data_IF_719889739312
#
_entry.id   IF_719889739312
#
_cell.length_a   1.000
_cell.length_b   1.000
_cell.length_c   1.000
_cell.angle_alpha   90.00
_cell.angle_beta   90.00
_cell.angle_gamma   90.00
#
_symmetry.space_group_name_H-M   'P 1'
#
loop_
_entity.id
_entity.type
_entity.pdbx_description
1 polymer ?
#
# COMPACT_ATOMS: atom_id res chain seq x y z
N UNK A 1 -1.74 -5.12 35.01
CA UNK A 1 -2.80 -4.71 33.64
C UNK A 1 -2.54 -5.98 32.52
N UNK A 2 -4.20 -7.06 32.23
CA UNK A 2 -3.40 -8.03 31.29
C UNK A 2 -3.70 -7.26 30.18
N UNK A 3 -2.53 -7.29 29.53
CA UNK A 3 -2.16 -6.93 28.06
C UNK A 3 -3.26 -7.43 27.09
N UNK A 4 -4.49 -6.13 26.56
CA UNK A 4 -5.20 -6.87 25.23
C UNK A 4 -4.21 -7.41 24.37
N UNK A 5 -4.79 -8.74 24.17
CA UNK A 5 -4.26 -9.36 22.93
C UNK A 5 -4.59 -8.45 21.74
N UNK A 6 -4.13 -8.17 20.99
CA UNK A 6 -4.35 -7.35 19.81
C UNK A 6 -5.30 -8.90 19.19
N UNK A 7 -6.44 -8.67 18.23
CA UNK A 7 -6.84 -9.18 17.38
C UNK A 7 -6.20 -9.26 16.31
N UNK A 8 -5.90 -10.44 15.95
CA UNK A 8 -5.46 -10.75 14.83
C UNK A 8 -6.45 -9.89 13.05
N UNK A 9 -5.49 -9.02 12.41
CA UNK A 9 -6.20 -8.55 11.79
C UNK A 9 -6.79 -9.42 11.09
N UNK A 10 -7.92 -8.87 10.41
CA UNK A 10 -8.89 -9.47 9.32
C UNK A 10 -8.90 -8.44 8.41
N UNK A 11 -9.54 -9.20 6.89
CA UNK A 11 -9.16 -8.72 5.77
C UNK A 11 -11.06 -8.26 5.90
N UNK A 12 -12.02 -8.62 6.41
CA UNK A 12 -13.01 -8.03 6.79
C UNK A 12 -12.82 -6.94 7.82
N UNK A 13 -14.51 -5.97 7.46
CA UNK A 13 -14.38 -5.10 7.56
C UNK A 13 -13.14 -3.68 7.49
N UNK A 14 -12.27 -4.04 6.34
CA UNK A 14 -11.21 -2.92 6.08
C UNK A 14 -12.04 -1.61 5.59
N UNK A 15 -11.43 -0.27 6.01
CA UNK A 15 -12.04 0.89 5.25
C UNK A 15 -12.14 0.53 3.81
N UNK A 16 -13.13 1.12 3.38
CA UNK A 16 -13.56 1.47 1.80
C UNK A 16 -12.86 2.89 1.70
N UNK A 17 -12.96 3.25 0.67
CA UNK A 17 -12.27 4.71 0.42
C UNK A 17 -13.93 5.55 0.07
N UNK A 18 -14.23 6.97 0.04
CA UNK A 18 -15.32 7.58 0.17
C UNK A 18 -15.27 7.87 -1.59
N UNK A 19 -16.47 7.43 -1.99
CA UNK A 19 -17.14 7.63 -3.51
C UNK A 19 -16.59 6.20 -3.95
N UNK A 20 -17.12 5.67 -3.46
CA UNK A 20 -16.77 4.18 -4.52
C UNK A 20 -17.90 3.67 -5.63
N UNK A 21 -18.76 4.14 -5.60
CA UNK A 21 -19.21 4.55 -7.23
C UNK A 21 -18.95 4.91 -8.24
N UNK A 22 -17.58 5.62 -7.82
CA UNK A 22 -16.18 5.78 -9.07
C UNK A 22 -15.32 4.41 -9.07
N UNK A 23 -15.09 3.95 -8.05
CA UNK A 23 -14.48 2.32 -7.98
C UNK A 23 -15.27 1.46 -9.18
N UNK A 24 -14.78 1.06 -10.13
CA UNK A 24 -15.00 -0.15 -10.39
C UNK A 24 -14.54 -0.89 -10.09
N UNK A 25 -13.86 -1.36 -9.60
CA UNK A 25 -12.94 -3.25 -8.55
C UNK A 25 -12.34 -2.87 -7.53
N UNK A 26 -12.93 -3.50 -6.49
CA UNK A 26 -12.66 -3.74 -4.97
C UNK A 26 -11.26 -3.14 -4.62
N UNK A 27 -11.64 -1.90 -3.77
CA UNK A 27 -10.34 -0.92 -3.31
C UNK A 27 -10.65 -0.77 -1.52
N UNK A 28 -9.67 -1.48 -0.96
CA UNK A 28 -9.80 -0.99 0.68
C UNK A 28 -8.53 0.35 0.76
N UNK A 29 -9.20 1.16 1.55
CA UNK A 29 -8.14 2.49 1.45
C UNK A 29 -9.26 3.01 2.38
N UNK A 30 -8.16 4.64 2.80
CA UNK A 30 -9.29 5.73 3.93
C UNK A 30 -9.34 6.53 3.25
N UNK A 31 -8.98 6.65 1.97
CA UNK A 31 -8.83 8.34 1.02
C UNK A 31 -8.66 7.46 -0.56
N UNK A 32 -9.77 8.20 -0.87
CA UNK A 32 -9.49 7.81 -2.87
C UNK A 32 -8.55 8.27 -3.54
N UNK A 33 -7.70 9.50 -2.88
CA UNK A 33 -5.94 9.70 -3.64
C UNK A 33 -5.21 9.36 -3.15
N UNK A 34 -4.98 8.29 -1.94
CA UNK A 34 -3.98 7.53 -1.97
C UNK A 34 -3.28 6.70 -2.66
N UNK A 35 -2.26 6.52 -3.08
CA UNK A 35 -1.31 5.75 -4.17
C UNK A 35 -1.86 4.43 -3.85
N UNK A 36 -2.73 3.61 -5.24
CA UNK A 36 -2.94 2.76 -5.12
C UNK A 36 -1.99 1.73 -5.63
N UNK A 37 -2.26 0.52 -4.93
CA UNK A 37 -1.16 -0.82 -5.19
C UNK A 37 -2.29 -1.68 -6.10
N UNK A 38 -2.14 -2.88 -7.03
CA UNK A 38 -3.16 -3.40 -7.78
C UNK A 38 -2.39 -4.99 -7.19
N UNK A 39 -3.02 -6.08 -6.17
CA UNK A 39 -3.18 -7.04 -6.29
C UNK A 39 -4.52 -7.58 -7.28
N UNK A 40 -3.11 -8.71 -8.36
CA UNK A 40 -3.72 -9.56 -9.64
C UNK A 40 -3.98 -11.23 -8.72
N UNK A 41 -4.75 -11.66 -8.30
CA UNK A 41 -5.59 -12.73 -7.92
C UNK A 41 -6.21 -13.51 -8.71
N UNK A 42 -6.29 -14.67 -8.45
CA UNK A 42 -6.85 -15.45 -8.63
C UNK A 42 -7.82 -16.64 -7.86
N UNK A 43 -9.31 -16.54 -7.28
CA UNK A 43 -10.21 -16.80 -6.26
C UNK A 43 -9.81 -18.61 -5.92
N UNK A 44 -9.32 -19.34 -7.38
CA UNK A 44 -8.84 -20.69 -6.58
C UNK A 44 -7.16 -21.07 -6.52
N UNK A 45 -6.51 -19.72 -6.57
CA UNK A 45 -4.82 -20.09 -6.52
C UNK A 45 -4.86 -19.99 -5.24
N UNK A 46 -3.85 -21.20 -4.81
CA UNK A 46 -3.65 -21.18 -3.08
C UNK A 46 -2.70 -20.55 -2.73
N UNK A 47 -1.69 -19.62 -3.59
CA UNK A 47 -0.87 -18.92 -3.22
C UNK A 47 -1.47 -17.47 -2.94
N UNK A 48 -2.67 -16.96 -3.61
CA UNK A 48 -3.60 -15.85 -3.32
C UNK A 48 -4.33 -16.05 -2.37
N UNK A 49 -4.88 -17.46 -1.57
CA UNK A 49 -5.38 -17.90 -0.65
C UNK A 49 -4.14 -17.18 0.42
N UNK A 50 -3.03 -17.59 0.22
CA UNK A 50 -1.66 -18.02 1.40
C UNK A 50 -1.74 -16.34 1.35
N UNK A 51 -1.38 -15.74 0.29
CA UNK A 51 -1.57 -14.47 0.73
C UNK A 51 -2.36 -13.29 1.58
N UNK A 52 -3.65 -13.34 1.23
CA UNK A 52 -5.10 -12.96 1.37
C UNK A 52 -4.93 -13.19 3.31
N UNK A 53 -4.81 -14.71 3.17
CA UNK A 53 -4.50 -15.46 4.32
C UNK A 53 -3.94 -14.42 5.94
N UNK A 54 -2.65 -14.24 5.17
CA UNK A 54 -1.35 -13.71 5.61
C UNK A 54 -1.08 -12.85 5.72
N UNK A 55 0.48 -12.41 4.62
CA UNK A 55 0.80 -11.50 4.69
C UNK A 55 -0.40 -9.76 4.19
N UNK A 56 -1.31 -9.66 3.59
CA UNK A 56 -2.41 -8.96 3.15
C UNK A 56 -2.67 -8.03 4.50
N UNK A 57 -3.06 -8.67 5.63
CA UNK A 57 -3.35 -8.45 7.28
C UNK A 57 -1.99 -7.55 7.57
N UNK A 58 -1.05 -7.83 7.44
CA UNK A 58 0.27 -6.73 7.80
C UNK A 58 0.00 -5.46 7.00
N UNK A 59 0.14 -5.67 5.68
CA UNK A 59 -0.22 -4.16 4.40
C UNK A 59 -1.30 -3.54 5.07
N UNK A 60 -2.45 -4.64 5.25
CA UNK A 60 -3.61 -3.20 5.79
C UNK A 60 -3.11 -2.53 6.80
N UNK A 61 -2.82 -3.20 8.27
CA UNK A 61 -2.49 -2.34 9.47
C UNK A 61 -1.35 -1.63 9.10
N UNK A 62 0.08 -1.86 8.46
CA UNK A 62 0.58 -0.93 8.22
C UNK A 62 0.32 0.10 7.00
N UNK A 63 -0.49 -0.60 5.86
CA UNK A 63 -0.57 1.07 5.25
C UNK A 63 -1.56 1.40 4.72
N UNK A 64 -2.77 0.56 4.57
CA UNK A 64 -4.06 0.59 4.24
C UNK A 64 -5.13 1.14 5.73
N UNK A 65 -4.88 0.95 6.86
CA UNK A 65 -5.63 2.02 7.91
C UNK A 65 -5.43 2.76 8.52
N UNK A 66 -3.34 3.13 8.04
CA UNK A 66 -2.75 4.30 8.36
C UNK A 66 -2.81 5.18 7.47
N UNK A 67 -3.98 5.65 6.25
CA UNK A 67 -3.95 5.78 5.00
C UNK A 67 -3.00 6.03 4.21
N UNK A 68 -2.04 5.45 4.35
CA UNK A 68 -0.58 5.86 3.66
C UNK A 68 -0.88 5.22 1.98
N UNK A 69 -1.50 3.59 1.69
CA UNK A 69 -1.79 3.04 0.47
C UNK A 69 -3.40 2.69 0.36
N UNK A 70 -3.45 3.04 -0.97
CA UNK A 70 -4.78 2.26 -1.75
C UNK A 70 -4.37 0.29 -1.65
N UNK A 71 -5.15 -0.35 -1.69
CA UNK A 71 -5.36 -1.51 -2.68
C UNK A 71 -6.20 -2.02 -3.18
N UNK A 72 -6.19 -1.89 -4.65
CA UNK A 72 -6.86 -2.53 -5.15
C UNK A 72 -7.01 -4.59 -5.37
N UNK A 73 -8.15 -5.09 -5.42
CA UNK A 73 -8.04 -5.93 -6.04
C UNK A 73 -8.56 -6.14 -7.03
N UNK A 74 -8.13 -7.44 -7.96
CA UNK A 74 -8.47 -7.40 -9.43
C UNK A 74 -8.35 -9.11 -9.36
N UNK A 75 -9.32 -9.73 -10.09
CA UNK A 75 -9.42 -11.08 -9.93
C UNK A 75 -9.15 -11.22 -11.78
N UNK A 76 -7.86 -12.31 -11.78
CA UNK A 76 -7.28 -12.84 -12.84
C UNK A 76 -8.06 -13.92 -13.57
N UNK A 77 -9.33 -13.75 -14.40
CA UNK A 77 -9.96 -14.96 -14.83
C UNK A 77 -9.32 -15.50 -16.06
N UNK A 78 -8.87 -14.58 -16.74
CA UNK A 78 -7.91 -14.69 -18.25
C UNK A 78 -6.71 -14.86 -18.26
N UNK A 79 -5.55 -15.81 -19.00
CA UNK A 79 -4.77 -15.57 -19.17
C UNK A 79 -4.15 -13.74 -19.67
N UNK A 80 -3.06 -12.84 -18.95
CA UNK A 80 -2.44 -11.88 -19.97
C UNK A 80 -1.93 -12.15 -20.96
N UNK A 81 -2.44 -10.99 -22.21
CA UNK A 81 -1.67 -10.83 -23.63
C UNK A 81 -0.21 -11.68 -23.36
N UNK A 82 0.22 -12.72 -24.37
CA UNK A 82 1.32 -13.21 -24.66
C UNK A 82 1.91 -14.07 -23.47
N UNK A 83 1.22 -14.51 -22.73
CA UNK A 83 1.31 -15.81 -21.64
C UNK A 83 0.44 -17.25 -22.12
N UNK A 84 1.18 -18.07 -22.01
CA UNK A 84 0.26 -19.46 -22.26
C UNK A 84 1.10 -20.39 -21.51
N UNK A 85 -0.56 -21.07 -20.48
CA UNK A 85 -0.01 -22.23 -19.37
C UNK A 85 -0.92 -23.01 -19.35
N UNK A 86 -1.86 -22.62 -20.39
CA UNK A 86 -2.52 -24.14 -20.11
C UNK A 86 -3.67 -24.76 -21.67
N UNK A 87 -2.96 -24.10 -22.22
CA UNK A 87 -3.22 -24.94 -23.60
C UNK A 87 -4.55 -25.29 -24.22
N UNK A 88 -5.90 -24.06 -24.26
CA UNK A 88 -6.61 -24.15 -25.39
C UNK A 88 -7.10 -22.58 -25.96
N UNK A 89 -7.76 -22.82 -26.72
CA UNK A 89 -7.78 -21.46 -27.91
C UNK A 89 -8.34 -20.44 -27.57
N UNK A 90 -9.06 -20.38 -25.91
CA UNK A 90 -9.95 -18.82 -25.84
C UNK A 90 -9.62 -19.03 -23.91
N UNK A 91 -7.86 -18.25 -23.79
CA UNK A 91 -8.21 -17.56 -22.49
C UNK A 91 -8.54 -17.56 -20.94
N UNK A 92 -9.00 -18.81 -20.69
CA UNK A 92 -9.41 -19.21 -19.14
C UNK A 92 -8.58 -20.22 -18.55
N UNK A 93 -7.82 -19.14 -17.29
CA UNK A 93 -7.47 -20.21 -16.09
C UNK A 93 -8.44 -21.53 -15.76
N UNK A 94 -9.50 -21.24 -15.02
CA UNK A 94 -10.65 -22.47 -15.21
C UNK A 94 -11.95 -21.68 -15.89
N UNK A 95 -13.16 -22.58 -16.20
CA UNK A 95 -14.39 -22.47 -16.93
C UNK A 95 -15.11 -21.67 -16.14
N UNK A 96 -15.41 -21.78 -14.56
CA UNK A 96 -15.50 -20.97 -13.88
C UNK A 96 -14.87 -19.68 -13.24
N UNK A 97 -13.70 -19.39 -13.37
CA UNK A 97 -13.00 -18.30 -12.92
C UNK A 97 -14.16 -16.57 -13.66
N UNK A 98 -14.30 -16.71 -14.99
CA UNK A 98 -14.79 -15.52 -15.07
C UNK A 98 -16.40 -15.32 -14.35
N UNK A 99 -17.05 -16.19 -14.25
CA UNK A 99 -17.89 -16.56 -13.23
C UNK A 99 -17.91 -16.09 -11.86
N UNK A 100 -17.08 -16.47 -11.34
CA UNK A 100 -16.41 -15.93 -9.95
C UNK A 100 -16.12 -14.51 -10.14
N UNK A 101 -15.49 -14.07 -10.86
CA UNK A 101 -14.98 -12.44 -10.90
C UNK A 101 -16.24 -11.91 -11.57
N UNK A 102 -16.88 -11.91 -11.87
CA UNK A 102 -18.25 -11.03 -12.10
C UNK A 102 -19.31 -10.90 -10.88
N UNK A 103 -19.16 -12.02 -10.53
CA UNK A 103 -20.08 -11.93 -8.73
C UNK A 103 -19.26 -11.69 -8.28
N UNK A 104 -18.37 -11.26 -8.28
CA UNK A 104 -17.23 -10.50 -7.34
C UNK A 104 -17.54 -8.83 -7.69
N UNK A 105 -17.22 -8.99 -8.99
CA UNK A 105 -17.55 -7.42 -9.41
C UNK A 105 -19.00 -7.32 -8.82
N UNK A 106 -19.88 -7.64 -8.86
CA UNK A 106 -21.15 -7.01 -8.91
C UNK A 106 -21.08 -7.15 -7.53
N UNK A 107 -20.70 -7.79 -6.06
CA UNK A 107 -20.50 -7.75 -5.02
C UNK A 107 -20.01 -6.46 -4.73
N UNK A 108 -18.91 -6.10 -5.16
CA UNK A 108 -18.24 -4.76 -4.97
C UNK A 108 -19.46 -3.64 -5.45
N UNK A 109 -19.44 -3.55 -6.38
CA UNK A 109 -20.57 -2.63 -6.90
C UNK A 109 -21.71 -2.06 -6.68
N UNK A 110 -22.52 -3.25 -5.90
CA UNK A 110 -23.64 -3.35 -4.79
C UNK A 110 -23.55 -3.37 -3.96
N UNK A 111 -22.45 -3.88 -3.14
CA UNK A 111 -22.22 -3.87 -1.75
C UNK A 111 -20.92 -3.65 -1.17
N UNK A 112 -20.32 -2.54 -1.37
CA UNK A 112 -18.82 -2.33 -1.20
C UNK A 112 -18.18 -2.62 -0.28
N UNK A 113 -19.04 -2.02 1.60
CA UNK A 113 -18.83 -2.20 2.49
C UNK A 113 -18.56 -3.62 3.38
N UNK A 114 -19.37 -4.88 2.18
CA UNK A 114 -19.42 -5.93 2.64
C UNK A 114 -18.36 -6.68 1.62
N UNK A 115 -17.75 -6.05 1.04
CA UNK A 115 -16.89 -6.90 0.04
C UNK A 115 -16.00 -8.07 0.36
N UNK A 116 -15.59 -7.16 1.46
CA UNK A 116 -13.67 -7.27 2.40
C UNK A 116 -14.03 -8.63 2.93
N UNK A 117 -15.07 -9.26 3.45
CA UNK A 117 -15.96 -10.21 3.78
C UNK A 117 -16.23 -11.11 3.70
N UNK A 118 -16.57 -11.04 1.74
CA UNK A 118 -16.59 -11.86 1.16
C UNK A 118 -15.84 -12.64 0.57
N UNK A 119 -14.75 -11.71 -0.10
CA UNK A 119 -12.81 -11.91 -0.45
C UNK A 119 -12.24 -13.02 0.84
N UNK A 120 -12.73 -12.43 2.05
CA UNK A 120 -12.22 -13.75 3.34
C UNK A 120 -12.07 -14.76 3.18
N UNK A 121 -13.63 -14.63 3.62
CA UNK A 121 -14.83 -16.20 3.39
C UNK A 121 -14.60 -17.07 2.32
N UNK A 122 -13.97 -16.67 0.77
CA UNK A 122 -13.92 -16.96 -0.23
C UNK A 122 -12.42 -17.84 -0.52
N UNK A 123 -11.74 -17.05 0.85
CA UNK A 123 -10.27 -17.57 0.87
C UNK A 123 -9.97 -18.49 2.35
N UNK A 124 -11.31 -18.51 3.14
CA UNK A 124 -11.04 -19.76 4.47
C UNK A 124 -11.10 -21.17 3.88
N UNK A 125 -11.65 -21.32 3.10
CA UNK A 125 -11.79 -22.63 2.01
C UNK A 125 -11.48 -22.47 0.86
N UNK A 126 -10.23 -23.24 0.12
CA UNK A 126 -9.74 -22.99 -1.27
C UNK A 126 -10.71 -23.54 -2.63
N UNK A 127 -11.71 -22.24 -2.80
CA UNK A 127 -12.41 -22.43 -4.42
C UNK A 127 -11.75 -23.71 -4.97
N UNK A 128 -12.71 -24.77 -5.87
CA UNK A 128 -12.04 -25.78 -6.39
C UNK A 128 -13.11 -26.30 -7.39
N UNK A 129 -12.45 -27.17 -8.48
CA UNK A 129 -13.37 -27.87 -9.22
C UNK A 129 -14.65 -26.54 -10.22
N UNK A 130 -15.59 -27.07 -10.56
CA UNK A 130 -16.60 -26.33 -11.49
C UNK A 130 -17.40 -25.03 -10.55
N UNK A 131 -17.56 -23.79 -10.47
CA UNK A 131 -18.34 -23.22 -9.67
C UNK A 131 -19.20 -22.56 -10.49
N UNK A 132 -20.71 -23.08 -9.79
CA UNK A 132 -21.87 -22.48 -10.29
C UNK A 132 -22.75 -20.91 -9.48
N UNK A 133 -23.50 -20.52 -10.38
CA UNK A 133 -24.17 -19.21 -9.50
C UNK A 133 -24.63 -19.43 -8.31
N UNK A 134 -25.27 -20.92 -8.30
CA UNK A 134 -25.88 -21.14 -6.92
C UNK A 134 -24.64 -21.40 -5.92
N UNK A 135 -23.78 -21.94 -5.92
CA UNK A 135 -22.37 -21.92 -5.28
C UNK A 135 -21.89 -20.71 -4.76
N UNK A 136 -21.92 -19.99 -5.89
CA UNK A 136 -21.49 -18.34 -5.36
C UNK A 136 -22.62 -17.85 -4.37
N UNK A 137 -23.95 -18.08 -4.68
CA UNK A 137 -25.02 -17.06 -4.02
C UNK A 137 -24.58 -17.71 -2.60
N UNK A 138 -24.46 -19.09 -2.03
CA UNK A 138 -24.08 -19.50 -0.95
C UNK A 138 -22.94 -19.19 -0.04
N UNK A 139 -21.95 -18.61 -1.47
CA UNK A 139 -20.36 -17.91 -0.22
C UNK A 139 -21.15 -16.36 -0.42
N UNK A 140 -21.87 -15.94 -0.74
CA UNK A 140 -22.52 -14.70 -0.41
C UNK A 140 -23.05 -14.79 0.88
N UNK A 141 -24.17 -16.03 0.73
CA UNK A 141 -24.84 -15.70 1.87
C UNK A 141 -23.82 -15.85 3.16
N UNK A 142 -22.96 -17.04 3.14
CA UNK A 142 -21.52 -16.94 4.00
C UNK A 142 -21.03 -16.28 5.05
N UNK A 143 -20.85 -14.95 4.21
CA UNK A 143 -20.05 -13.86 4.08
C UNK A 143 -20.94 -13.31 4.77
N UNK A 144 -22.18 -13.07 4.43
CA UNK A 144 -23.07 -11.89 5.27
C UNK A 144 -23.30 -11.12 3.96
N UNK A 145 -22.99 -11.11 2.98
CA UNK A 145 -23.69 -9.91 1.86
C UNK A 145 -25.20 -10.08 1.27
N UNK A 146 -25.75 -8.56 1.68
CA UNK A 146 -27.09 -8.43 1.62
C UNK A 146 -27.11 -8.32 -0.31
N UNK A 147 -28.57 -8.00 -1.00
CA UNK A 147 -28.98 -8.16 -2.21
C UNK A 147 -28.21 -9.35 -3.23
N UNK A 148 -27.77 -10.37 -2.78
CA UNK A 148 -27.93 -11.24 -3.55
C UNK A 148 -28.21 -11.95 -4.92
N UNK A 149 -29.42 -11.25 -5.08
CA UNK A 149 -30.50 -12.34 -6.25
C UNK A 149 -30.01 -10.73 -6.95
N UNK A 150 -29.64 -9.48 -6.95
CA UNK A 150 -29.33 -8.99 -7.77
C UNK A 150 -28.10 -8.88 -7.86
N UNK A 151 -26.79 -9.12 -7.27
CA UNK A 151 -25.68 -9.24 -7.59
C UNK A 151 -25.75 -10.53 -8.43
N UNK A 152 -26.41 -11.62 -8.32
CA UNK A 152 -26.34 -12.77 -9.01
C UNK A 152 -26.71 -12.51 -10.44
N UNK A 153 -27.67 -11.58 -10.40
CA UNK A 153 -28.89 -11.42 -11.80
C UNK A 153 -27.83 -10.54 -12.86
N UNK A 154 -26.85 -9.28 -12.31
CA UNK A 154 -25.78 -8.42 -12.67
C UNK A 154 -25.17 -9.19 -13.66
N UNK A 155 -24.24 -10.36 -12.99
CA UNK A 155 -22.95 -10.97 -13.07
C UNK A 155 -23.57 -12.17 -14.22
N UNK A 156 -24.98 -12.61 -14.27
CA UNK A 156 -25.95 -13.34 -15.30
C UNK A 156 -26.11 -12.24 -16.67
N UNK A 157 -26.41 -11.38 -16.62
CA UNK A 157 -26.72 -10.44 -17.46
C UNK A 157 -25.76 -10.18 -18.31
N UNK A 158 -24.29 -10.57 -17.25
CA UNK A 158 -23.24 -9.74 -18.43
C UNK A 158 -22.28 -8.18 -18.35
N UNK A 159 -23.09 -7.50 -17.31
CA UNK A 159 -22.80 -6.52 -16.85
C UNK A 159 -21.09 -6.11 -16.69
N UNK A 160 -20.26 -6.79 -16.07
CA UNK A 160 -18.82 -7.28 -15.67
C UNK A 160 -17.89 -7.87 -16.99
N UNK A 161 -18.63 -8.52 -17.91
CA UNK A 161 -18.13 -9.14 -18.89
C UNK A 161 -16.55 -8.40 -19.32
N UNK A 162 -16.81 -7.06 -19.39
CA UNK A 162 -16.05 -6.02 -19.91
C UNK A 162 -14.78 -5.36 -18.83
N UNK A 163 -15.10 -5.04 -17.61
CA UNK A 163 -14.46 -5.55 -16.63
C UNK A 163 -13.25 -6.64 -16.50
N UNK A 164 -14.04 -7.52 -16.57
CA UNK A 164 -12.89 -9.17 -15.94
C UNK A 164 -12.50 -9.07 -17.51
N UNK A 165 -12.27 -8.56 -18.38
CA UNK A 165 -11.59 -8.78 -19.77
C UNK A 165 -10.65 -8.09 -19.31
N UNK A 166 -10.52 -6.83 -18.95
CA UNK A 166 -9.88 -5.69 -19.04
C UNK A 166 -9.26 -6.08 -17.93
N UNK A 167 -9.20 -6.60 -16.43
CA UNK A 167 -8.35 -7.10 -16.01
C UNK A 167 -6.87 -7.91 -16.44
N UNK A 168 -7.16 -8.63 -17.83
CA UNK A 168 -6.38 -9.80 -18.27
C UNK A 168 -5.35 -8.39 -18.91
N UNK A 169 -5.79 -7.90 -19.85
CA UNK A 169 -5.11 -6.79 -20.35
C UNK A 169 -4.23 -5.64 -19.51
N UNK A 170 -4.56 -5.50 -18.39
CA UNK A 170 -3.81 -4.54 -17.37
C UNK A 170 -2.52 -5.15 -17.59
N UNK A 171 -3.08 -6.44 -16.85
CA UNK A 171 -2.07 -7.46 -16.08
C UNK A 171 -1.08 -7.77 -17.03
N UNK A 172 -1.44 -7.64 -18.44
CA UNK A 172 -0.68 -8.10 -19.79
C UNK A 172 0.77 -7.01 -19.27
N UNK A 173 0.53 -5.73 -19.48
CA UNK A 173 0.55 -3.90 -19.47
C UNK A 173 1.83 -4.04 -18.31
N UNK A 174 1.52 -4.60 -17.11
CA UNK A 174 2.53 -4.61 -16.49
C UNK A 174 3.46 -5.86 -16.21
N UNK A 175 3.42 -6.90 -17.10
CA UNK A 175 3.96 -8.27 -17.10
C UNK A 175 3.80 -9.11 -16.31
N UNK A 176 2.50 -8.80 -15.65
CA UNK A 176 1.96 -10.46 -14.61
C UNK A 176 2.03 -11.55 -15.64
N UNK A 177 2.86 -12.29 -14.61
CA UNK A 177 2.67 -13.70 -15.33
C UNK A 177 2.87 -15.27 -14.58
N UNK A 178 2.08 -14.78 -13.10
CA UNK A 178 1.86 -15.49 -11.97
C UNK A 178 0.93 -14.84 -11.34
N UNK A 179 -0.32 -15.55 -10.33
CA UNK A 179 -0.68 -14.91 -9.18
C UNK A 179 -0.67 -15.40 -8.09
N UNK A 180 -0.85 -14.87 -6.71
CA UNK A 180 -0.97 -13.28 -6.47
C UNK A 180 0.57 -12.65 -7.37
N UNK A 181 0.15 -11.45 -8.06
CA UNK A 181 0.89 -10.16 -8.28
C UNK A 181 0.85 -9.00 -7.91
N UNK A 182 1.71 -8.50 -7.13
CA UNK A 182 1.23 -7.37 -6.52
C UNK A 182 2.17 -6.12 -7.36
N UNK A 183 1.51 -4.90 -7.42
CA UNK A 183 1.32 -3.82 -8.58
C UNK A 183 1.94 -2.84 -7.44
N UNK A 184 2.63 -1.80 -7.91
CA UNK A 184 2.68 -0.53 -6.83
C UNK A 184 4.07 0.17 -8.16
N UNK A 185 3.59 1.66 -8.53
CA UNK A 185 4.07 2.54 -9.19
C UNK A 185 4.62 1.44 -10.77
N UNK A 186 4.23 0.53 -10.96
CA UNK A 186 4.77 0.17 -12.38
C UNK A 186 5.87 -1.25 -12.01
N UNK A 187 5.76 -1.08 -11.42
CA UNK A 187 6.97 -2.56 -10.81
C UNK A 187 5.62 -2.88 -10.25
N UNK A 188 6.57 -4.83 -9.95
CA UNK A 188 5.53 -6.01 -9.42
C UNK A 188 6.57 -6.48 -8.56
N UNK A 189 6.03 -7.53 -7.89
CA UNK A 189 6.27 -8.36 -7.09
C UNK A 189 5.44 -9.53 -6.37
N UNK A 190 6.51 -10.59 -6.16
CA UNK A 190 5.30 -11.83 -5.50
C UNK A 190 4.99 -11.84 -4.22
N UNK A 191 3.46 -11.25 -3.68
CA UNK A 191 2.99 -11.41 -2.44
C UNK A 191 2.95 -12.50 -1.25
N UNK A 192 3.18 -13.08 -1.99
CA UNK A 192 3.13 -14.55 -0.88
C UNK A 192 4.48 -14.75 0.01
N UNK A 193 5.34 -14.37 -0.47
CA UNK A 193 6.66 -14.86 0.17
C UNK A 193 6.66 -14.05 1.45
N UNK A 194 8.38 -13.61 2.16
CA UNK A 194 8.20 -13.02 3.46
C UNK A 194 7.87 -11.68 3.68
N UNK A 195 6.70 -12.12 4.46
CA UNK A 195 5.95 -10.20 5.03
C UNK A 195 7.16 -9.26 5.11
N UNK A 196 7.95 -9.46 5.59
CA UNK A 196 9.29 -8.20 6.44
C UNK A 196 9.55 -7.81 4.62
N UNK A 197 10.07 -8.47 3.77
CA UNK A 197 10.40 -8.47 2.55
C UNK A 197 9.49 -7.78 1.71
N UNK A 198 8.34 -7.85 1.42
CA UNK A 198 6.94 -7.25 1.11
C UNK A 198 7.00 -6.03 1.88
N UNK A 199 6.83 -5.82 2.63
CA UNK A 199 6.92 -4.17 3.50
C UNK A 199 7.67 -3.46 2.89
N UNK A 200 9.11 -4.12 3.26
CA UNK A 200 9.97 -3.06 2.71
C UNK A 200 10.12 -2.90 0.84
N UNK A 201 9.48 -3.96 0.03
CA UNK A 201 9.11 -3.32 -1.24
C UNK A 201 8.06 -2.50 -1.54
N UNK A 202 7.01 -2.59 -0.82
CA UNK A 202 6.08 -1.25 -0.48
C UNK A 202 6.86 -0.04 -0.15
N UNK A 203 7.08 -0.23 0.60
CA UNK A 203 8.14 1.19 1.43
C UNK A 203 8.79 1.76 0.13
N UNK A 204 9.54 1.07 -0.52
CA UNK A 204 10.36 1.74 -1.42
C UNK A 204 9.90 2.73 -2.29
N UNK A 205 8.17 2.23 -2.62
CA UNK A 205 7.85 2.68 -3.44
C UNK A 205 6.64 3.55 -3.29
N UNK A 206 6.57 3.68 -2.35
CA UNK A 206 4.93 4.60 -1.62
C UNK A 206 5.79 6.21 -2.57
N UNK A 207 5.13 7.00 -2.78
CA UNK A 207 5.48 8.33 -3.17
C UNK A 207 5.02 9.27 -2.16
N UNK A 208 5.69 10.04 -1.36
CA UNK A 208 5.20 10.43 -0.42
C UNK A 208 4.68 10.31 1.04
N UNK A 209 5.11 9.06 1.16
CA UNK A 209 5.44 8.21 2.40
C UNK A 209 6.29 9.20 3.38
N UNK A 210 6.32 10.19 4.36
CA UNK A 210 6.59 10.64 5.39
C UNK A 210 7.04 8.91 5.96
N UNK A 211 8.86 8.62 5.66
CA UNK A 211 9.24 8.05 6.57
C UNK A 211 8.81 8.34 7.72
N UNK A 212 9.11 6.73 8.90
CA UNK A 212 8.42 7.15 9.81
C UNK A 212 10.08 6.44 10.66
N UNK A 213 10.61 6.18 9.65
CA UNK A 213 12.22 5.83 10.67
C UNK A 213 13.21 6.75 11.06
N UNK A 214 13.44 7.25 12.22
CA UNK A 214 14.01 8.31 12.78
C UNK A 214 15.49 7.98 12.08
N UNK A 215 15.82 9.08 11.44
CA UNK A 215 17.12 9.77 11.04
C UNK A 215 17.62 10.83 11.92
N UNK A 216 18.77 11.20 11.69
CA UNK A 216 19.28 12.35 12.06
C UNK A 216 20.22 13.21 11.37
N UNK A 217 20.29 14.48 11.16
CA UNK A 217 20.68 15.82 10.34
C UNK A 217 21.23 16.89 11.56
N UNK A 218 22.73 16.63 11.45
CA UNK A 218 23.50 17.71 12.27
C UNK A 218 24.36 18.83 11.25
N UNK A 219 24.49 20.07 11.82
CA UNK A 219 24.71 21.05 11.54
C UNK A 219 25.95 21.76 12.07
N UNK A 220 27.24 21.48 11.65
CA UNK A 220 28.57 21.45 11.95
C UNK A 220 29.30 22.34 11.98
N UNK A 221 29.24 23.85 12.82
CA UNK A 221 30.10 25.21 12.33
C UNK A 221 31.05 24.96 13.26
N UNK A 222 31.62 24.07 13.50
CA UNK A 222 32.92 24.00 14.21
C UNK A 222 33.93 24.43 13.66
N UNK A 223 34.41 24.50 12.54
CA UNK A 223 35.00 24.41 11.12
C UNK A 223 34.92 26.43 11.31
N UNK A 224 33.95 27.04 11.25
CA UNK A 224 34.32 28.19 10.85
C UNK A 224 33.83 29.12 12.12
N UNK A 225 34.37 30.56 12.35
CA UNK A 225 34.67 31.56 13.40
C UNK A 225 33.54 32.57 13.26
N UNK A 226 32.57 32.14 12.22
CA UNK A 226 31.73 32.67 11.98
C UNK A 226 29.92 32.50 12.03
N UNK A 227 29.08 33.09 12.28
CA UNK A 227 27.79 32.47 12.66
C UNK A 227 27.54 31.91 11.25
N UNK A 228 26.33 31.08 10.81
CA UNK A 228 25.83 30.61 9.65
C UNK A 228 24.62 30.04 10.03
N UNK A 229 24.06 30.82 9.53
CA UNK A 229 22.52 30.11 9.54
C UNK A 229 22.05 29.21 8.75
N UNK A 230 20.78 28.96 8.84
CA UNK A 230 20.10 27.82 8.16
C UNK A 230 18.58 27.79 8.49
N UNK A 231 17.77 26.65 7.98
CA UNK A 231 16.80 26.63 7.93
C UNK A 231 15.87 25.13 6.87
N UNK A 232 15.42 24.35 7.62
CA UNK A 232 14.89 23.14 6.80
C UNK A 232 13.99 22.75 7.21
N UNK A 233 12.70 22.01 6.13
CA UNK A 233 11.42 21.94 6.71
C UNK A 233 11.24 20.17 6.32
N UNK A 234 10.61 19.05 6.77
CA UNK A 234 10.21 18.18 6.84
C UNK A 234 9.42 17.92 6.58
N UNK A 235 8.47 16.54 5.86
CA UNK A 235 7.22 16.37 5.73
C UNK A 235 6.68 15.61 6.59
N UNK A 236 7.91 14.98 7.76
CA UNK A 236 7.76 14.49 8.84
C UNK A 236 7.33 15.33 10.14
N UNK A 237 8.30 14.38 11.16
CA UNK A 237 8.53 15.26 12.72
C UNK A 237 9.81 15.69 12.82
N UNK A 238 10.35 17.07 13.38
CA UNK A 238 11.30 16.81 13.92
C UNK A 238 11.71 17.19 15.21
N UNK A 239 12.46 17.11 15.88
CA UNK A 239 12.70 17.56 17.49
C UNK A 239 14.79 17.40 17.55
N UNK A 240 14.42 18.48 18.28
CA UNK A 240 16.12 18.97 19.15
C UNK A 240 16.97 17.37 19.03
N UNK A 241 18.05 17.09 18.46
CA UNK A 241 19.16 16.01 18.97
C UNK A 241 20.02 16.52 20.00
N UNK A 242 20.93 15.55 20.27
CA UNK A 242 22.41 14.93 21.02
C UNK A 242 23.17 14.59 20.31
N UNK A 243 22.44 14.19 18.86
CA UNK A 243 23.55 13.71 18.00
C UNK A 243 24.91 14.23 17.81
N UNK A 244 26.14 13.38 17.63
CA UNK A 244 27.26 14.08 16.82
C UNK A 244 27.80 15.24 18.23
N UNK A 245 27.33 14.82 19.41
CA UNK A 245 27.92 15.97 20.65
C UNK A 245 26.84 17.38 20.33
N UNK A 246 26.06 17.47 19.23
CA UNK A 246 25.48 19.53 19.50
C UNK A 246 24.78 19.15 21.44
N UNK A 247 24.02 20.50 20.93
CA UNK A 247 23.24 21.07 22.15
C UNK A 247 21.86 21.39 21.69
N UNK A 248 21.41 20.47 22.64
CA UNK A 248 19.96 21.37 22.89
C UNK A 248 19.69 22.43 23.62
N UNK A 249 19.54 23.57 22.99
CA UNK A 249 19.21 24.89 23.72
C UNK A 249 18.01 25.74 22.81
N UNK A 250 18.25 26.79 23.39
CA UNK A 250 17.32 27.42 23.35
C UNK A 250 17.21 28.97 22.09
N UNK A 251 18.44 28.81 21.28
CA UNK A 251 18.59 29.60 20.51
C UNK A 251 17.97 28.87 18.83
N UNK A 252 17.92 27.82 18.72
CA UNK A 252 17.14 27.31 17.68
C UNK A 252 15.81 27.60 17.94
N UNK A 253 14.69 27.45 16.69
CA UNK A 253 13.27 27.48 16.62
C UNK A 253 13.12 26.25 16.40
N UNK A 254 12.14 25.58 16.84
CA UNK A 254 11.48 24.64 15.86
C UNK A 254 9.56 24.61 16.14
N UNK A 255 9.13 25.03 14.90
CA UNK A 255 8.01 25.50 14.51
C UNK A 255 7.23 24.20 13.78
N UNK A 256 6.33 23.30 14.22
CA UNK A 256 5.45 22.18 13.84
C UNK A 256 7.03 21.31 12.91
N UNK A 257 7.02 21.45 11.68
CA UNK A 257 8.05 20.48 11.05
C UNK A 257 9.00 21.37 10.51
N UNK A 258 8.73 22.44 10.60
CA UNK A 258 10.08 23.47 9.85
C UNK A 258 11.35 23.83 11.01
N UNK A 259 12.46 24.18 10.88
CA UNK A 259 13.73 24.27 11.78
C UNK A 259 14.05 26.03 11.23
N UNK A 260 14.06 26.58 12.31
CA UNK A 260 15.43 28.11 11.74
C UNK A 260 16.41 28.04 12.83
N UNK A 261 17.77 28.10 12.64
CA UNK A 261 18.47 28.10 13.39
C UNK A 261 20.18 28.77 12.88
N UNK A 262 20.90 28.98 14.09
CA UNK A 262 22.19 29.27 13.46
C UNK A 262 23.56 28.54 14.18
N UNK A 263 24.28 27.79 13.53
CA UNK A 263 25.83 27.34 14.15
C UNK A 263 26.68 28.49 13.84
N UNK A 264 27.95 28.99 15.44
CA UNK A 264 29.05 29.39 15.49
C UNK A 264 30.07 28.17 15.34
N UNK A 265 30.86 28.47 16.19
CA UNK A 265 31.90 26.92 15.80
C UNK A 265 31.45 26.25 17.47
N UNK A 266 30.07 25.52 16.95
CA UNK A 266 29.02 24.43 17.73
C UNK A 266 28.68 23.90 16.56
N UNK A 267 27.55 22.87 17.08
CA UNK A 267 26.75 21.81 16.02
C UNK A 267 25.47 21.86 17.01
N UNK A 268 24.56 22.16 16.12
CA UNK A 268 23.08 21.61 16.21
C UNK A 268 22.72 20.23 15.25
N UNK A 269 21.51 19.87 16.12
CA UNK A 269 21.03 18.83 15.54
C UNK A 269 19.55 18.33 15.96
N UNK A 270 19.24 17.74 14.88
CA UNK A 270 17.60 17.10 15.09
C UNK A 270 17.56 15.77 14.55
N UNK A 271 16.21 15.21 15.07
CA UNK A 271 15.85 13.93 14.80
C UNK A 271 14.45 14.50 14.03
N UNK A 272 14.56 13.08 12.41
CA UNK A 272 13.43 13.85 12.00
C UNK A 272 12.85 12.34 11.12
N UNK A 273 11.77 12.49 11.94
CA UNK A 273 11.30 11.52 10.33
C UNK A 273 10.65 12.38 9.34
N UNK A 274 10.53 11.22 8.14
CA UNK A 274 9.97 12.03 6.35
C UNK A 274 11.71 12.11 6.03
N UNK A 275 11.40 12.91 4.48
CA UNK A 275 12.58 13.77 4.14
C UNK A 275 12.43 15.04 3.93
N UNK A 276 13.45 15.46 3.81
CA UNK A 276 13.73 17.18 3.68
C UNK A 276 12.92 17.78 2.73
N UNK A 277 12.02 18.48 2.41
CA UNK A 277 11.03 19.18 1.80
C UNK A 277 11.64 20.33 1.04
N UNK A 278 12.62 21.08 2.53
CA UNK A 278 13.30 22.46 2.18
C UNK A 278 15.01 22.48 3.20
N UNK A 279 15.74 23.24 2.07
CA UNK A 279 16.53 23.32 2.85
C UNK A 279 17.49 24.43 2.50
N UNK A 280 17.96 24.87 3.47
CA UNK A 280 19.00 26.54 3.10
C UNK A 280 19.76 26.66 4.02
N UNK A 281 21.35 26.92 3.84
CA UNK A 281 22.26 26.93 4.93
C UNK A 281 23.25 28.13 4.12
N UNK A 282 23.87 29.05 4.55
CA UNK A 282 24.69 29.95 4.36
C UNK A 282 25.93 29.24 4.31
N UNK A 283 27.10 29.23 3.55
CA UNK A 283 28.78 28.62 3.63
C UNK A 283 29.61 29.04 4.63
N UNK A 284 29.95 28.07 5.15
CA UNK A 284 30.69 27.70 6.46
C UNK A 284 30.80 26.76 7.15
N UNK A 285 29.49 26.12 6.92
CA UNK A 285 29.07 24.80 8.05
C UNK A 285 28.78 23.55 6.96
N UNK A 286 29.56 22.20 7.87
CA UNK A 286 29.21 20.94 7.14
C UNK A 286 28.01 20.71 7.94
N UNK A 287 27.11 19.70 6.60
CA UNK A 287 25.79 19.08 7.19
C UNK A 287 26.57 17.13 7.39
N UNK A 288 25.56 17.15 8.10
CA UNK A 288 25.46 14.89 8.03
C UNK A 288 23.86 14.47 8.08
N UNK A 289 23.69 13.60 7.45
CA UNK A 289 22.81 12.81 7.64
C UNK A 289 22.73 11.60 8.25
N UNK A 290 22.92 10.95 9.71
CA UNK A 290 23.05 9.99 10.15
C UNK A 290 24.43 9.64 10.43
N UNK A 291 25.29 11.28 10.61
CA UNK A 291 26.96 11.09 10.48
C UNK A 291 27.39 10.80 9.69
N UNK A 292 27.12 10.83 8.20
CA UNK A 292 27.69 10.63 6.97
C UNK A 292 27.24 11.78 6.12
N UNK A 293 28.58 13.16 5.73
CA UNK A 293 28.58 13.58 5.18
C UNK A 293 27.85 14.20 4.16
N UNK A 294 27.19 15.03 3.81
CA UNK A 294 26.18 15.54 2.68
C UNK A 294 26.43 16.53 1.95
N UNK A 295 26.07 16.79 0.83
CA UNK A 295 25.76 17.96 0.13
C UNK A 295 24.35 18.63 0.39
N UNK A 296 24.55 19.67 0.79
CA UNK A 296 23.30 20.45 1.46
C UNK A 296 22.10 20.80 0.13
N UNK A 297 23.18 20.65 -1.24
CA UNK A 297 22.61 21.14 -2.46
C UNK A 297 21.75 20.16 -2.83
N UNK A 298 21.77 18.99 -2.36
CA UNK A 298 21.14 18.06 -2.25
C UNK A 298 19.76 17.78 -1.58
N UNK A 299 19.70 18.06 -0.35
CA UNK A 299 18.84 17.99 0.73
C UNK A 299 17.52 18.90 -0.28
N UNK A 300 16.27 18.61 0.11
CA UNK A 300 15.14 19.11 -0.42
C UNK A 300 15.06 19.84 -1.83
#
# INVERSE_FOLDING_TARGET
MVGTANATPSVGGVPVPDDTDDLTYATMGTDADNQTATVFGNFKCPYTQNFVNNNLKDVIDEYVTTGQLNVEFRALAYQPPGTSSHGSSTYYISSSDPRISEVALSAWNERPAEYWDFLETMFDELVSGTVTYGEMRNHLDSAGVGDRSEIIGNAKDGDYDSAVERTADVAGTVGVSFTPTFELGGDTTAPHHDTDSLLNWIDSRLTGSTSTTPTTITIDGTATNRTTEYDFAVDGSVEKSNAMGASKDAWDTVSGSTVNGAVGPWKDSYTITGEITHFNIEDGAVVYRDGERVDPQHLG
#
